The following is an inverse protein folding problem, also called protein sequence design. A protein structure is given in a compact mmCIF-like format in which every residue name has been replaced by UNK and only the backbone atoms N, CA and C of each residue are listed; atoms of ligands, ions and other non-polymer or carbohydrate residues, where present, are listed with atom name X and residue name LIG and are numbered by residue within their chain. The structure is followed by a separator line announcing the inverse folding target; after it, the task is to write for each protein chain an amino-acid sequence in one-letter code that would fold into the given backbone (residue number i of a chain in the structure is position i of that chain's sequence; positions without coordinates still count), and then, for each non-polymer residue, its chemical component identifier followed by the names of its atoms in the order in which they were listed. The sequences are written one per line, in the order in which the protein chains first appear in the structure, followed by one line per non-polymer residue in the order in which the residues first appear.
data_IF_373861120142
#
_entry.id   IF_373861120142
#
_cell.length_a   1.000
_cell.length_b   1.000
_cell.length_c   1.000
_cell.angle_alpha   90.00
_cell.angle_beta   90.00
_cell.angle_gamma   90.00
#
_symmetry.space_group_name_H-M   'P 1'
#
loop_
_entity.id
_entity.type
_entity.pdbx_description
1 polymer ?
#
# COMPACT_ATOMS: atom_id res chain seq x y z
N UNK A 1 30.73 21.45 49.35
CA UNK A 1 30.96 20.73 48.03
C UNK A 1 29.86 20.80 47.40
N UNK A 2 30.46 21.26 46.05
CA UNK A 2 29.69 20.97 44.99
C UNK A 2 28.58 19.96 44.62
N UNK A 3 27.41 19.96 44.41
CA UNK A 3 27.04 19.47 42.91
C UNK A 3 25.17 19.46 43.62
N UNK A 4 24.62 20.71 42.41
CA UNK A 4 24.28 20.46 40.84
C UNK A 4 23.17 19.75 40.91
N UNK A 5 22.04 20.25 40.83
CA UNK A 5 21.12 20.20 39.80
C UNK A 5 21.24 18.69 38.60
N UNK A 6 20.35 18.01 38.26
CA UNK A 6 19.68 17.25 37.20
C UNK A 6 18.61 16.38 37.62
N UNK A 7 17.63 17.12 37.60
CA UNK A 7 16.66 16.79 36.07
C UNK A 7 17.06 15.57 35.47
N UNK A 8 16.79 14.39 36.01
CA UNK A 8 16.12 13.28 34.84
C UNK A 8 14.52 13.26 35.09
N UNK A 9 14.45 14.20 33.68
CA UNK A 9 13.06 14.04 33.29
C UNK A 9 12.29 12.67 32.70
N UNK A 10 11.56 12.55 33.71
CA UNK A 10 10.31 11.75 33.88
C UNK A 10 9.64 11.56 32.03
N UNK A 11 10.49 11.00 31.20
CA UNK A 11 10.11 10.83 30.21
C UNK A 11 8.45 10.36 30.20
N UNK A 12 7.41 10.80 30.60
CA UNK A 12 6.11 10.58 29.93
C UNK A 12 6.16 10.25 29.07
N UNK A 13 5.84 9.27 28.89
CA UNK A 13 5.25 8.64 27.01
C UNK A 13 4.15 9.58 26.86
N UNK A 14 4.49 10.19 26.94
CA UNK A 14 2.86 11.18 26.44
C UNK A 14 3.11 11.20 24.63
N UNK A 15 2.54 9.84 24.17
CA UNK A 15 1.87 9.43 22.69
C UNK A 15 0.69 9.58 23.14
N UNK A 16 -0.14 10.28 23.77
CA UNK A 16 -1.30 10.08 23.45
C UNK A 16 -2.17 9.69 22.05
N UNK A 17 -1.82 8.25 21.81
CA UNK A 17 -3.23 7.66 20.99
C UNK A 17 -4.07 8.13 21.26
N UNK A 18 -5.01 9.67 20.72
CA UNK A 18 -6.21 9.46 20.36
C UNK A 18 -5.96 9.81 18.57
N UNK A 19 -6.07 8.42 17.90
CA UNK A 19 -6.34 8.96 16.56
C UNK A 19 -7.36 7.57 16.19
N UNK A 20 -8.92 7.62 16.34
CA UNK A 20 -9.27 7.04 15.52
C UNK A 20 -10.30 7.86 14.43
N UNK A 21 -9.71 7.92 13.49
CA UNK A 21 -10.22 8.00 11.90
C UNK A 21 -9.98 7.39 10.79
N UNK A 22 -10.64 7.37 9.96
CA UNK A 22 -10.74 7.02 9.14
C UNK A 22 -9.76 6.96 7.97
N UNK A 23 -8.86 8.13 7.78
CA UNK A 23 -7.45 8.32 7.47
C UNK A 23 -6.88 7.93 7.93
N UNK A 24 -6.48 7.28 9.20
CA UNK A 24 -5.59 6.28 9.91
C UNK A 24 -5.76 5.06 9.35
N UNK A 25 -6.49 4.69 9.51
CA UNK A 25 -6.97 3.11 9.13
C UNK A 25 -6.42 3.07 7.34
N UNK A 26 -6.80 4.04 6.42
CA UNK A 26 -5.74 3.89 5.23
C UNK A 26 -4.57 4.42 5.39
N UNK A 27 -4.21 5.07 5.92
CA UNK A 27 -2.37 5.16 6.00
C UNK A 27 -1.92 3.98 6.75
N UNK A 28 -2.55 3.26 7.58
CA UNK A 28 -1.83 1.89 8.44
C UNK A 28 -2.36 0.96 6.69
N UNK A 29 -3.21 1.19 5.72
CA UNK A 29 -3.30 -0.24 4.84
C UNK A 29 -2.36 0.28 3.74
N UNK A 30 -1.83 1.21 3.41
CA UNK A 30 -0.98 2.06 2.24
C UNK A 30 0.17 1.63 2.86
N UNK A 31 0.66 1.69 4.48
CA UNK A 31 1.97 1.03 4.75
C UNK A 31 1.82 -0.42 3.98
N UNK A 32 0.83 -0.90 4.60
CA UNK A 32 0.89 -2.97 4.55
C UNK A 32 0.89 -3.01 3.14
N UNK A 33 0.03 -2.19 2.07
CA UNK A 33 0.27 -2.45 1.10
C UNK A 33 1.63 -2.37 0.29
N UNK A 34 2.50 -0.79 1.08
CA UNK A 34 3.59 -0.80 -0.10
C UNK A 34 4.99 -2.07 0.86
N UNK A 35 4.53 -2.69 2.09
CA UNK A 35 4.99 -3.70 1.93
C UNK A 35 5.41 -4.91 1.96
N UNK A 36 4.31 -5.25 1.31
CA UNK A 36 3.82 -6.58 0.01
C UNK A 36 4.13 -6.14 -1.06
N UNK A 37 4.01 -4.99 -1.52
CA UNK A 37 4.36 -4.53 -2.84
C UNK A 37 5.95 -5.06 -3.04
N UNK A 38 6.82 -4.33 -2.10
CA UNK A 38 8.07 -4.09 -2.09
C UNK A 38 8.72 -5.56 -2.02
N UNK A 39 8.00 -6.65 -1.01
CA UNK A 39 8.18 -8.14 -0.85
C UNK A 39 8.16 -9.02 -2.08
N UNK A 40 7.12 -8.57 -2.86
CA UNK A 40 6.74 -9.06 -3.96
C UNK A 40 8.03 -8.54 -5.43
N UNK A 41 8.14 -7.79 -5.66
CA UNK A 41 8.89 -7.06 -6.55
C UNK A 41 10.54 -7.65 -5.89
N UNK A 42 10.92 -7.81 -4.79
CA UNK A 42 11.93 -8.78 -4.42
C UNK A 42 11.94 -10.15 -5.01
N UNK A 43 10.90 -10.62 -4.51
CA UNK A 43 10.42 -11.87 -4.97
C UNK A 43 10.39 -12.35 -6.56
N UNK A 44 10.37 -11.36 -7.22
CA UNK A 44 9.88 -11.41 -8.73
C UNK A 44 11.09 -11.14 -9.16
N UNK A 45 12.34 -10.34 -8.96
CA UNK A 45 13.84 -10.07 -8.86
C UNK A 45 14.48 -11.18 -8.90
N UNK A 46 14.22 -11.95 -8.54
CA UNK A 46 14.95 -13.55 -7.82
C UNK A 46 14.64 -14.04 -8.81
N UNK A 47 13.58 -14.84 -9.71
CA UNK A 47 12.68 -15.23 -10.29
C UNK A 47 13.36 -14.99 -11.59
N UNK A 48 14.08 -14.06 -12.30
CA UNK A 48 13.93 -13.80 -13.66
C UNK A 48 15.60 -14.45 -14.43
N UNK A 49 16.58 -15.18 -13.56
CA UNK A 49 17.53 -15.46 -13.93
C UNK A 49 17.54 -16.60 -15.03
N UNK A 50 16.70 -17.33 -14.82
CA UNK A 50 16.65 -18.62 -16.18
C UNK A 50 15.65 -19.16 -16.80
N UNK A 51 15.07 -17.62 -17.62
CA UNK A 51 15.07 -17.41 -18.51
C UNK A 51 15.63 -17.25 -20.01
N UNK A 52 15.54 -18.28 -20.98
CA UNK A 52 16.18 -17.32 -22.35
C UNK A 52 15.67 -16.97 -23.66
N UNK A 53 14.45 -17.02 -23.60
CA UNK A 53 13.67 -16.64 -24.90
C UNK A 53 13.54 -14.66 -24.12
N UNK A 54 13.99 -14.04 -26.08
CA UNK A 54 13.95 -12.63 -25.40
C UNK A 54 12.62 -11.76 -25.13
N UNK A 55 11.76 -12.61 -25.97
CA UNK A 55 10.06 -12.13 -25.35
C UNK A 55 9.68 -12.26 -23.86
N UNK A 56 9.88 -13.25 -23.46
CA UNK A 56 9.61 -13.58 -22.12
C UNK A 56 10.49 -12.79 -21.17
N UNK A 57 12.21 -12.02 -21.25
CA UNK A 57 12.49 -11.55 -20.82
C UNK A 57 12.12 -10.02 -20.92
N UNK A 58 11.92 -9.55 -21.92
CA UNK A 58 11.26 -7.97 -21.98
C UNK A 58 9.91 -8.37 -21.26
N UNK A 59 8.91 -9.06 -21.53
CA UNK A 59 7.82 -8.73 -21.20
C UNK A 59 7.70 -8.58 -19.68
N UNK A 60 8.53 -9.43 -19.21
CA UNK A 60 8.35 -9.86 -17.69
C UNK A 60 9.72 -8.37 -16.93
N UNK A 61 10.35 -7.76 -17.81
CA UNK A 61 10.85 -6.62 -17.55
C UNK A 61 10.03 -5.11 -16.96
N UNK A 62 8.94 -5.13 -18.20
CA UNK A 62 7.42 -4.12 -18.31
C UNK A 62 6.66 -4.55 -17.02
N UNK A 63 6.50 -5.55 -16.69
CA UNK A 63 5.46 -6.02 -15.58
C UNK A 63 6.52 -5.51 -14.08
N UNK A 64 7.96 -5.89 -13.71
CA UNK A 64 8.79 -5.43 -13.18
C UNK A 64 8.49 -4.01 -12.97
N UNK A 65 8.72 -3.17 -14.08
CA UNK A 65 8.46 -1.40 -13.84
C UNK A 65 6.90 -1.22 -13.68
N UNK A 66 6.00 -1.85 -14.26
CA UNK A 66 5.22 -1.33 -13.34
C UNK A 66 4.57 -1.50 -11.68
N UNK A 67 5.17 -2.55 -11.87
CA UNK A 67 4.67 -3.13 -10.16
C UNK A 67 5.83 -1.74 -9.26
N UNK A 68 6.88 -1.68 -10.16
CA UNK A 68 7.46 -0.20 -9.05
C UNK A 68 7.19 0.82 -9.24
N UNK A 69 6.36 1.32 -10.38
CA UNK A 69 5.53 2.27 -10.54
C UNK A 69 4.51 1.90 -9.54
N UNK A 70 3.96 0.99 -9.58
CA UNK A 70 2.66 0.69 -8.52
C UNK A 70 2.92 1.11 -6.90
N UNK A 71 4.30 0.58 -6.65
CA UNK A 71 4.61 0.73 -5.46
C UNK A 71 4.82 2.24 -5.23
N UNK A 72 5.72 3.17 -6.21
CA UNK A 72 5.99 4.43 -6.15
C UNK A 72 4.59 5.21 -6.10
N UNK A 73 3.68 4.92 -6.79
CA UNK A 73 2.49 5.34 -6.36
C UNK A 73 1.57 5.54 -4.73
N UNK A 74 1.77 4.53 -4.39
CA UNK A 74 1.48 4.06 -3.04
C UNK A 74 2.12 4.63 -2.03
N UNK A 75 3.48 4.83 -2.11
CA UNK A 75 4.50 5.52 -1.43
C UNK A 75 3.87 7.02 -1.54
N UNK A 76 3.93 7.75 -2.66
CA UNK A 76 3.52 9.51 -2.46
C UNK A 76 2.17 9.56 -2.52
N UNK A 77 0.98 8.74 -2.28
CA UNK A 77 -0.48 9.11 -2.00
C UNK A 77 -0.04 8.73 -0.33
N UNK A 78 0.45 7.93 0.57
CA UNK A 78 0.38 7.68 1.73
C UNK A 78 1.23 8.93 1.82
N UNK A 79 2.23 9.25 1.70
CA UNK A 79 3.19 10.19 1.95
C UNK A 79 2.54 11.77 2.01
N UNK A 80 1.72 12.25 1.28
CA UNK A 80 0.97 13.36 1.20
C UNK A 80 -0.29 13.22 1.90
N UNK A 81 -0.68 12.28 2.33
CA UNK A 81 -2.04 11.66 3.59
C UNK A 81 -1.30 12.27 5.13
N UNK A 82 0.07 11.49 5.15
CA UNK A 82 1.04 11.29 6.18
C UNK A 82 1.00 13.27 6.52
N UNK A 83 1.56 14.05 5.27
CA UNK A 83 1.90 15.24 5.86
C UNK A 83 0.68 16.27 6.10
N UNK A 84 -0.59 15.76 5.61
CA UNK A 84 -1.44 16.34 5.95
C UNK A 84 -2.82 15.80 7.00
N UNK A 85 -1.72 14.94 8.06
CA UNK A 85 -2.55 14.35 8.97
C UNK A 85 -3.36 15.90 10.23
N UNK A 86 -2.87 16.30 10.11
CA UNK A 86 -3.33 17.54 10.91
C UNK A 86 -4.74 17.96 10.99
N UNK A 87 -4.90 18.05 9.28
CA UNK A 87 -6.15 18.15 8.85
C UNK A 87 -6.98 17.21 8.34
N UNK A 88 -6.59 16.35 8.61
CA UNK A 88 -7.97 14.98 8.84
C UNK A 88 -8.94 14.68 9.57
N UNK A 89 -8.94 15.03 11.11
CA UNK A 89 -9.68 15.50 12.08
C UNK A 89 -11.08 16.44 11.41
N UNK A 90 -10.43 17.75 10.85
CA UNK A 90 -11.36 18.58 10.16
C UNK A 90 -11.79 18.05 9.08
N UNK A 91 -11.43 17.26 8.05
CA UNK A 91 -12.11 17.00 7.05
C UNK A 91 -13.25 15.43 7.26
N UNK A 92 -12.82 14.79 8.30
CA UNK A 92 -13.45 13.88 8.95
C UNK A 92 -15.14 14.15 9.27
N UNK A 93 -15.18 15.84 9.84
CA UNK A 93 -16.58 15.87 10.50
C UNK A 93 -17.11 16.93 9.36
N UNK A 94 -16.37 16.94 8.02
CA UNK A 94 -16.80 17.31 6.74
C UNK A 94 -17.95 16.30 5.79
N UNK A 95 -18.01 14.67 6.62
CA UNK A 95 -19.00 13.78 6.01
C UNK A 95 -20.32 14.08 6.55
N UNK A 96 -21.15 13.43 5.16
CA UNK A 96 -22.56 13.35 6.15
C UNK A 96 -22.81 12.11 6.82
N UNK A 97 -23.78 11.86 7.63
CA UNK A 97 -24.24 11.03 8.52
C UNK A 97 -24.31 9.81 7.36
N UNK A 98 -25.11 9.80 6.45
CA UNK A 98 -25.12 7.95 5.35
C UNK A 98 -23.38 8.04 4.73
N UNK A 99 -22.91 8.62 4.70
CA UNK A 99 -21.06 9.06 4.21
C UNK A 99 -20.52 7.99 5.42
N UNK A 100 -20.97 8.74 6.50
CA UNK A 100 -20.47 7.91 7.83
C UNK A 100 -20.39 6.34 8.36
N UNK A 101 -21.68 6.29 7.79
CA UNK A 101 -22.16 4.80 8.11
C UNK A 101 -21.70 4.05 7.07
N UNK A 102 -21.65 4.58 5.63
CA UNK A 102 -20.91 3.55 4.83
C UNK A 102 -19.02 3.07 5.82
N UNK A 103 -18.36 4.69 5.74
CA UNK A 103 -17.41 4.63 6.23
C UNK A 103 -17.11 3.42 7.38
N UNK A 104 -18.09 3.41 8.33
CA UNK A 104 -17.99 2.82 9.42
C UNK A 104 -17.77 1.01 8.91
N UNK A 105 -18.99 1.05 8.15
CA UNK A 105 -19.24 -0.37 7.45
C UNK A 105 -17.60 -1.08 6.94
N UNK A 106 -17.39 -0.21 5.95
CA UNK A 106 -15.69 -0.31 5.06
C UNK A 106 -14.30 -0.68 6.36
N UNK A 107 -14.60 0.27 7.46
CA UNK A 107 -13.62 0.27 8.55
C UNK A 107 -14.00 -1.42 9.46
N UNK A 108 -15.12 -1.79 9.52
CA UNK A 108 -15.73 -2.86 10.23
C UNK A 108 -15.06 -3.84 9.30
N UNK A 109 -15.05 -3.77 8.15
CA UNK A 109 -14.61 -5.29 7.03
C UNK A 109 -13.01 -5.38 6.86
N UNK A 110 -12.63 -4.19 6.74
CA UNK A 110 -10.89 -4.17 6.98
C UNK A 110 -10.71 -4.53 8.18
N UNK A 111 -11.09 -4.41 9.23
CA UNK A 111 -10.75 -4.91 10.73
C UNK A 111 -11.12 -6.68 10.56
N UNK A 112 -12.04 -7.04 10.01
CA UNK A 112 -11.98 -8.84 9.74
C UNK A 112 -10.89 -8.86 9.11
N UNK A 113 -10.82 -8.35 8.09
CA UNK A 113 -9.26 -8.63 7.00
C UNK A 113 -8.29 -9.29 7.57
N UNK A 114 -8.04 -8.24 8.49
CA UNK A 114 -7.06 -8.14 9.41
C UNK A 114 -6.46 -9.22 10.68
N UNK A 115 -7.36 -9.32 11.07
CA UNK A 115 -7.75 -10.89 11.90
C UNK A 115 -7.43 -11.97 10.79
N UNK A 116 -8.04 -12.47 10.09
CA UNK A 116 -8.09 -13.28 9.34
C UNK A 116 -6.69 -13.78 8.52
N UNK A 117 -6.20 -12.43 8.01
CA UNK A 117 -4.83 -12.63 7.30
C UNK A 117 -3.65 -13.10 7.99
N UNK A 118 -3.87 -12.88 9.82
CA UNK A 118 -2.82 -13.41 10.47
C UNK A 118 -2.59 -14.67 10.93
N UNK A 119 -3.81 -15.26 10.90
CA UNK A 119 -4.72 -16.65 11.09
C UNK A 119 -3.77 -17.48 9.88
N UNK A 120 -3.74 -17.11 8.75
CA UNK A 120 -3.81 -17.85 7.72
C UNK A 120 -2.48 -18.28 6.99
N UNK A 121 -1.00 -17.51 7.20
CA UNK A 121 0.13 -17.15 7.06
C UNK A 121 1.28 -18.02 7.88
N UNK A 122 0.44 -18.75 9.13
CA UNK A 122 1.65 -19.38 9.45
C UNK A 122 1.75 -20.84 9.55
N UNK A 123 0.89 -21.91 8.44
CA UNK A 123 1.33 -22.96 8.18
C UNK A 123 1.46 -23.75 7.46
N UNK A 124 1.96 -22.68 5.95
CA UNK A 124 2.09 -23.73 4.83
C UNK A 124 2.81 -22.77 3.68
N UNK A 125 3.67 -21.82 3.63
CA UNK A 125 4.54 -20.95 2.98
C UNK A 125 5.70 -21.47 2.64
N UNK A 126 6.21 -22.67 3.06
CA UNK A 126 7.97 -23.06 3.07
C UNK A 126 8.24 -23.96 1.79
N UNK A 127 6.87 -24.41 1.31
CA UNK A 127 7.16 -25.79 0.31
C UNK A 127 6.52 -25.53 -1.03
N UNK A 128 5.92 -24.21 -1.31
CA UNK A 128 5.95 -23.50 -2.49
C UNK A 128 7.42 -22.74 -3.59
N UNK A 129 7.11 -23.19 -4.70
CA UNK A 129 8.39 -22.47 -5.72
C UNK A 129 7.81 -21.51 -5.74
N UNK A 130 9.17 -20.74 -5.79
CA UNK A 130 9.11 -19.13 -6.25
C UNK A 130 8.22 -18.59 -6.96
N UNK A 131 8.05 -19.01 -7.75
CA UNK A 131 7.24 -19.10 -9.39
C UNK A 131 5.44 -18.88 -8.71
N UNK A 132 5.19 -19.74 -7.93
CA UNK A 132 3.62 -19.93 -7.09
C UNK A 132 3.74 -18.96 -5.90
N UNK A 133 5.08 -18.74 -5.11
CA UNK A 133 4.72 -17.69 -4.51
C UNK A 133 4.53 -16.41 -4.95
N UNK A 134 5.48 -15.53 -6.00
CA UNK A 134 5.17 -14.73 -6.71
C UNK A 134 3.54 -14.12 -7.40
N UNK A 135 3.17 -15.88 -7.93
CA UNK A 135 1.57 -15.67 -8.17
C UNK A 135 0.93 -15.57 -7.13
N UNK A 136 1.22 -15.79 -5.87
CA UNK A 136 -0.01 -15.58 -4.66
C UNK A 136 0.36 -14.00 -4.44
N UNK A 137 1.65 -13.73 -3.93
CA UNK A 137 1.90 -12.57 -3.88
C UNK A 137 1.56 -11.00 -4.55
N UNK A 138 0.89 -11.36 -5.76
CA UNK A 138 0.21 -10.86 -6.77
C UNK A 138 -1.13 -10.78 -6.69
N UNK A 139 -1.79 -11.53 -6.58
CA UNK A 139 -2.72 -11.69 -5.90
C UNK A 139 -3.22 -11.47 -4.24
N UNK A 140 -2.24 -11.16 -3.63
CA UNK A 140 -2.47 -10.47 -2.10
C UNK A 140 -2.21 -9.10 -2.59
N UNK A 141 -1.74 -8.58 -3.34
CA UNK A 141 -1.20 -7.04 -3.20
C UNK A 141 -2.14 -6.38 -4.39
N UNK A 142 -2.99 -7.18 -5.04
CA UNK A 142 -4.14 -6.82 -5.64
C UNK A 142 -5.35 -6.61 -4.76
N UNK A 143 -5.64 -7.81 -4.05
CA UNK A 143 -6.57 -7.79 -2.97
C UNK A 143 -6.23 -6.09 -2.02
N UNK A 144 -5.21 -5.91 -1.61
CA UNK A 144 -4.56 -5.06 -0.70
C UNK A 144 -4.90 -3.48 -1.45
N UNK A 145 -5.00 -3.63 -2.46
CA UNK A 145 -4.55 -2.04 -3.59
C UNK A 145 -6.52 -1.82 -3.32
N UNK A 146 -7.43 -2.88 -3.66
CA UNK A 146 -9.12 -2.83 -3.53
C UNK A 146 -9.60 -2.62 -1.82
N UNK A 147 -8.91 -3.25 -1.20
CA UNK A 147 -9.19 -2.87 0.42
C UNK A 147 -8.75 -1.37 0.33
N UNK A 148 -7.52 -1.19 0.27
CA UNK A 148 -7.10 0.79 0.79
C UNK A 148 -7.94 1.32 -0.55
N UNK A 149 -8.01 1.15 -1.46
CA UNK A 149 -8.96 2.02 -2.76
C UNK A 149 -10.78 2.24 -1.58
N UNK A 150 -10.92 1.30 -0.84
CA UNK A 150 -12.24 1.58 -0.21
C UNK A 150 -12.44 2.49 0.93
N UNK A 151 -11.17 2.07 1.45
CA UNK A 151 -10.95 3.43 2.62
C UNK A 151 -10.57 4.48 2.11
N UNK A 152 -9.87 4.93 1.02
CA UNK A 152 -9.73 5.88 0.39
C UNK A 152 -10.79 6.55 0.33
N UNK A 153 -12.35 6.40 0.17
CA UNK A 153 -13.56 6.78 -0.35
C UNK A 153 -13.65 8.33 1.17
N UNK A 154 -13.08 6.89 1.83
CA UNK A 154 -13.51 7.32 3.40
C UNK A 154 -12.41 8.74 4.29
N UNK A 155 -11.46 8.65 3.58
CA UNK A 155 -10.18 9.88 3.68
C UNK A 155 -10.59 11.03 3.15
N UNK A 156 -11.35 11.75 3.53
CA UNK A 156 -11.36 12.93 2.75
C UNK A 156 -10.16 13.96 1.90
N UNK A 157 -8.59 13.42 2.65
CA UNK A 157 -7.49 14.19 2.01
C UNK A 157 -6.81 12.97 0.77
N UNK A 158 -7.95 12.37 0.71
CA UNK A 158 -7.66 11.43 -0.94
C UNK A 158 -7.64 12.09 -2.03
N UNK A 159 -8.71 12.65 -1.62
CA UNK A 159 -9.21 13.44 -2.60
C UNK A 159 -7.83 15.00 -3.05
N UNK A 160 -7.54 15.57 -2.63
CA UNK A 160 -6.40 16.22 -2.57
C UNK A 160 -5.10 15.84 -3.35
N UNK A 161 -5.07 14.79 -2.76
CA UNK A 161 -3.61 14.24 -2.60
C UNK A 161 -3.74 13.33 -3.84
N UNK A 162 -4.74 12.71 -4.49
CA UNK A 162 -4.71 12.67 -6.02
C UNK A 162 -3.76 12.85 -7.10
N UNK A 163 -3.47 14.80 -6.99
CA UNK A 163 -2.82 15.44 -7.93
C UNK A 163 -1.54 15.18 -7.76
N UNK A 164 -1.16 14.88 -6.79
CA UNK A 164 0.46 14.04 -6.35
C UNK A 164 0.99 13.31 -7.05
N UNK A 165 -0.09 12.19 -7.32
CA UNK A 165 0.12 10.62 -8.54
C UNK A 165 -0.33 10.80 -10.05
N UNK A 166 -0.56 12.09 -10.52
CA UNK A 166 -0.90 12.27 -11.55
C UNK A 166 0.03 11.77 -12.95
N UNK A 167 1.25 12.03 -12.50
CA UNK A 167 2.42 11.74 -13.74
C UNK A 167 2.84 10.22 -13.43
N UNK A 168 2.76 9.76 -12.19
CA UNK A 168 3.36 8.37 -12.17
C UNK A 168 1.58 7.79 -12.74
N UNK A 169 0.70 8.15 -12.55
CA UNK A 169 -0.28 7.35 -12.74
C UNK A 169 -0.69 7.36 -14.99
N UNK A 170 0.07 8.58 -15.39
CA UNK A 170 0.10 8.35 -16.82
C UNK A 170 1.66 7.32 -17.36
N UNK A 171 2.33 7.39 -16.61
CA UNK A 171 3.66 6.54 -16.86
C UNK A 171 2.91 4.59 -16.53
N UNK A 172 1.98 4.56 -15.60
CA UNK A 172 1.74 3.29 -15.31
C UNK A 172 0.70 2.82 -16.46
N UNK A 173 0.40 3.88 -17.55
CA UNK A 173 -0.85 4.25 -18.51
C UNK A 173 -0.06 3.85 -19.39
N UNK A 174 1.15 4.18 -20.01
CA UNK A 174 2.00 3.96 -21.11
C UNK A 174 2.64 2.61 -21.05
N UNK A 175 2.97 2.25 -19.88
CA UNK A 175 3.78 0.87 -19.63
C UNK A 175 3.39 -0.28 -19.55
N UNK A 176 1.74 0.08 -19.63
CA UNK A 176 0.56 -0.97 -19.77
C UNK A 176 0.16 -0.96 -20.80
N UNK A 177 0.52 0.08 -22.10
CA UNK A 177 0.32 -0.07 -23.58
C UNK A 177 0.99 -0.73 -24.27
N UNK A 178 2.56 -0.39 -24.20
CA UNK A 178 3.51 -1.09 -24.19
C UNK A 178 3.45 -2.47 -23.86
N UNK A 179 3.41 -2.86 -22.76
CA UNK A 179 2.84 -4.37 -22.72
C UNK A 179 2.39 -4.98 -23.70
N UNK A 180 0.93 -4.43 -23.60
CA UNK A 180 -0.04 -5.22 -24.50
C UNK A 180 0.14 -5.16 -25.96
N UNK A 181 1.21 -4.13 -26.71
CA UNK A 181 1.28 -3.88 -27.76
C UNK A 181 2.68 -5.44 -28.25
N UNK A 182 3.28 -5.59 -26.66
CA UNK A 182 4.12 -6.81 -26.41
C UNK A 182 4.11 -7.98 -26.46
N UNK A 183 2.68 -7.74 -26.04
CA UNK A 183 1.99 -9.24 -25.99
C UNK A 183 1.63 -9.56 -27.07
N UNK A 184 1.02 -8.48 -28.23
CA UNK A 184 0.38 -9.01 -29.82
C UNK A 184 1.94 -9.52 -31.18
N UNK A 185 2.86 -9.16 -30.56
CA UNK A 185 3.85 -9.39 -31.19
C UNK A 185 4.89 -10.30 -30.73
N UNK A 186 4.95 -10.72 -29.41
CA UNK A 186 5.28 -12.10 -28.50
C UNK A 186 4.53 -13.06 -28.79
N UNK A 187 3.69 -13.23 -29.41
CA UNK A 187 2.58 -14.80 -29.22
C UNK A 187 3.29 -15.95 -28.75
#
# INVERSE_FOLDING_TARGET
MYCILLFVVSVVFGATRDYEGFCHDYLECMQQLEEKQSNCLRLEQNITMTNSDSCTRRRWKLKITLHGLHLRRAELARDCVQIHTRDAKISQSTLTSEEMDSCLSVRAKFAFARVNQRKIHSSNQSRKSDVKKALMCRRDTKLWHKNCSHLAKCCPLTLDCKLTTKEIMEQIYEERTLLRELNSVCN
#
